data_IF_974390559433
#
_entry.id   IF_974390559433
#
_cell.length_a   1.000
_cell.length_b   1.000
_cell.length_c   1.000
_cell.angle_alpha   90.00
_cell.angle_beta   90.00
_cell.angle_gamma   90.00
#
_symmetry.space_group_name_H-M   'P 1'
#
loop_
_entity.id
_entity.type
_entity.pdbx_description
1 polymer ?
#
# COMPACT_ATOMS: atom_id res chain seq x y z
N UNK A 1 14.96 -19.67 0.75
CA UNK A 1 15.64 -18.75 -0.65
C UNK A 1 16.32 -17.66 0.43
N UNK A 2 17.87 -17.47 -0.15
CA UNK A 2 18.41 -16.14 0.73
C UNK A 2 17.82 -14.98 0.14
N UNK A 3 17.24 -13.86 0.63
CA UNK A 3 17.04 -12.90 -0.02
C UNK A 3 18.22 -11.67 -0.34
N UNK A 4 18.73 -11.41 -1.66
CA UNK A 4 19.31 -10.37 -2.10
C UNK A 4 18.94 -9.38 -2.09
N UNK A 5 19.56 -8.18 -1.77
CA UNK A 5 18.75 -6.95 -1.62
C UNK A 5 19.38 -6.11 -2.35
N UNK A 6 18.97 -4.96 -3.12
CA UNK A 6 19.24 -4.64 -4.40
C UNK A 6 18.76 -2.77 -4.00
N UNK A 7 19.46 -1.51 -4.08
CA UNK A 7 19.53 -0.31 -4.02
C UNK A 7 20.18 0.24 -4.57
N UNK A 8 20.23 1.89 -4.80
CA UNK A 8 21.02 2.49 -5.03
C UNK A 8 22.31 2.29 -5.14
N UNK A 9 23.38 1.50 -3.89
CA UNK A 9 24.23 1.59 -3.93
C UNK A 9 24.96 0.33 -4.66
N UNK A 10 24.26 -0.82 -5.08
CA UNK A 10 24.09 -1.97 -6.17
C UNK A 10 23.64 -2.44 -7.33
N UNK A 11 22.76 -1.93 -7.38
CA UNK A 11 21.82 -2.22 -8.30
C UNK A 11 22.56 -2.38 -9.61
N UNK A 12 23.35 -1.49 -10.17
CA UNK A 12 23.89 -2.18 -10.98
C UNK A 12 24.95 -3.46 -11.48
N UNK A 13 24.67 -4.17 -9.91
CA UNK A 13 25.08 -5.47 -10.22
C UNK A 13 23.88 -6.90 -10.28
N UNK A 14 22.95 -5.93 -10.62
CA UNK A 14 21.83 -6.78 -11.33
C UNK A 14 21.93 -7.01 -12.10
N UNK A 15 22.46 -8.30 -12.83
CA UNK A 15 22.36 -8.92 -14.30
C UNK A 15 21.68 -8.28 -15.34
N UNK A 16 20.21 -8.36 -15.35
CA UNK A 16 20.00 -7.71 -15.99
C UNK A 16 20.13 -6.45 -16.34
N UNK A 17 20.98 -5.57 -15.90
CA UNK A 17 21.40 -4.35 -15.83
C UNK A 17 21.96 -3.79 -17.19
N UNK A 18 22.46 -4.78 -17.57
CA UNK A 18 23.42 -5.24 -18.69
C UNK A 18 22.36 -4.86 -20.25
N UNK A 19 21.35 -5.17 -19.53
CA UNK A 19 19.96 -5.59 -21.01
C UNK A 19 19.98 -3.77 -21.61
N UNK A 20 19.97 -2.76 -20.16
CA UNK A 20 19.42 -1.51 -20.24
C UNK A 20 20.36 -0.29 -20.71
N UNK A 21 19.93 0.86 -21.49
CA UNK A 21 21.13 1.57 -21.90
C UNK A 21 21.24 2.24 -20.30
N UNK A 22 22.53 2.74 -20.95
CA UNK A 22 23.07 3.52 -19.81
C UNK A 22 22.18 4.82 -19.05
N UNK A 23 21.82 5.74 -20.00
CA UNK A 23 20.67 6.23 -19.89
C UNK A 23 19.61 6.14 -18.73
N UNK A 24 18.99 5.07 -18.90
CA UNK A 24 17.81 4.66 -17.87
C UNK A 24 18.68 4.30 -16.65
N UNK A 25 19.89 3.49 -16.20
CA UNK A 25 20.84 3.20 -15.18
C UNK A 25 21.06 4.83 -14.90
N UNK A 26 21.68 5.57 -15.67
CA UNK A 26 21.69 7.03 -14.60
C UNK A 26 20.11 7.67 -14.13
N UNK A 27 19.12 7.36 -14.75
CA UNK A 27 17.67 7.93 -14.41
C UNK A 27 17.78 6.99 -13.32
N UNK A 28 17.78 5.65 -13.11
CA UNK A 28 17.51 4.99 -11.78
C UNK A 28 18.23 5.54 -10.79
N UNK A 29 19.80 5.83 -10.66
CA UNK A 29 20.65 6.84 -9.71
C UNK A 29 19.98 7.97 -9.46
N UNK A 30 19.85 8.73 -10.41
CA UNK A 30 19.47 10.21 -9.83
C UNK A 30 18.18 10.07 -9.24
N UNK A 31 16.70 9.67 -9.92
CA UNK A 31 15.75 9.54 -8.54
C UNK A 31 15.83 8.75 -7.83
N UNK A 32 16.54 7.49 -7.43
CA UNK A 32 16.90 7.14 -6.00
C UNK A 32 17.76 7.88 -4.52
N UNK A 33 18.12 9.02 -5.69
CA UNK A 33 18.41 10.14 -4.36
C UNK A 33 17.30 10.91 -3.96
N UNK A 34 16.08 11.14 -4.36
CA UNK A 34 15.38 11.63 -3.45
C UNK A 34 14.07 10.26 -3.54
N UNK A 35 13.62 9.48 -4.45
CA UNK A 35 12.72 8.78 -3.93
C UNK A 35 13.38 7.29 -3.37
N UNK A 36 12.79 6.61 -2.08
CA UNK A 36 13.33 5.83 -1.78
C UNK A 36 12.93 4.42 -2.60
N UNK A 37 14.25 3.20 -2.93
CA UNK A 37 14.69 2.47 -3.56
C UNK A 37 15.12 1.27 -3.36
N UNK A 38 14.40 0.04 -3.40
CA UNK A 38 14.82 -1.39 -2.75
C UNK A 38 14.70 -2.23 -3.89
N UNK A 39 15.00 -3.19 -4.45
CA UNK A 39 14.14 -4.28 -5.24
C UNK A 39 15.30 -5.47 -4.14
N UNK A 40 14.67 -6.83 -4.72
CA UNK A 40 15.48 -8.13 -4.73
C UNK A 40 15.71 -8.90 -5.85
N UNK A 41 16.18 -10.13 -5.59
CA UNK A 41 16.52 -11.12 -6.45
C UNK A 41 15.04 -11.76 -6.60
N UNK A 42 13.90 -12.13 -5.84
CA UNK A 42 12.55 -12.59 -6.55
C UNK A 42 12.23 -11.34 -7.81
N UNK A 43 12.09 -10.38 -7.08
CA UNK A 43 11.35 -9.63 -8.02
C UNK A 43 12.43 -9.59 -9.54
N UNK A 44 13.59 -9.23 -9.50
CA UNK A 44 14.01 -8.90 -10.19
C UNK A 44 14.23 -10.28 -11.35
N UNK A 45 13.99 -11.34 -10.47
CA UNK A 45 14.37 -12.84 -11.34
C UNK A 45 12.95 -13.55 -12.23
N UNK A 46 11.90 -13.50 -11.49
CA UNK A 46 10.75 -14.05 -11.81
C UNK A 46 9.74 -12.73 -11.97
N UNK A 47 9.68 -11.79 -11.70
CA UNK A 47 8.84 -11.02 -12.06
C UNK A 47 8.60 -10.45 -13.30
N UNK A 48 9.56 -9.60 -13.52
CA UNK A 48 10.27 -8.32 -14.55
C UNK A 48 10.14 -9.12 -15.90
N UNK A 49 9.27 -9.00 -16.96
CA UNK A 49 10.21 -8.91 -17.94
C UNK A 49 11.20 -7.75 -18.89
N UNK A 50 12.34 -8.52 -18.35
CA UNK A 50 13.42 -7.78 -19.00
C UNK A 50 13.53 -6.92 -20.42
N UNK A 51 13.14 -7.78 -20.76
CA UNK A 51 12.69 -7.98 -22.35
C UNK A 51 11.98 -6.62 -23.22
N UNK A 52 10.98 -6.44 -22.49
CA UNK A 52 9.68 -5.34 -22.28
C UNK A 52 9.52 -4.37 -21.43
N UNK A 53 11.21 -4.10 -20.37
CA UNK A 53 11.07 -3.35 -19.33
C UNK A 53 10.32 -1.70 -19.17
N UNK A 54 10.10 -1.08 -20.52
CA UNK A 54 9.44 0.16 -20.45
C UNK A 54 7.88 0.23 -20.46
N UNK A 55 7.24 -1.25 -20.79
CA UNK A 55 5.79 -1.16 -20.85
C UNK A 55 5.41 -2.38 -19.03
N UNK A 56 6.56 -3.14 -18.92
CA UNK A 56 6.59 -4.09 -17.68
C UNK A 56 5.83 -3.76 -16.88
N UNK A 57 4.57 -3.83 -15.92
CA UNK A 57 4.27 -3.97 -14.85
C UNK A 57 5.09 -3.81 -13.61
N UNK A 58 5.66 -5.09 -13.50
CA UNK A 58 6.78 -4.90 -12.37
C UNK A 58 7.76 -4.25 -12.36
N UNK A 59 7.86 -4.15 -13.76
CA UNK A 59 9.32 -3.25 -13.49
C UNK A 59 8.73 -1.78 -13.24
N UNK A 60 8.23 -1.14 -13.58
CA UNK A 60 7.28 0.33 -13.34
C UNK A 60 7.26 0.82 -12.19
N UNK A 61 6.55 -0.53 -11.57
CA UNK A 61 6.42 -0.80 -9.67
C UNK A 61 7.37 -0.63 -8.84
N UNK A 62 8.63 -1.09 -9.60
CA UNK A 62 9.69 -1.54 -8.70
C UNK A 62 11.19 -0.63 -8.99
N UNK A 63 11.20 0.03 -10.30
CA UNK A 63 12.12 0.90 -10.48
C UNK A 63 12.15 2.29 -10.97
N UNK A 64 12.26 3.29 -10.29
CA UNK A 64 12.48 4.82 -10.10
C UNK A 64 12.61 4.96 -11.83
N UNK A 65 12.12 5.87 -12.45
CA UNK A 65 12.24 6.77 -13.98
C UNK A 65 12.32 7.71 -13.86
N UNK A 66 12.61 8.77 -14.89
CA UNK A 66 12.69 10.56 -14.89
C UNK A 66 11.21 11.05 -14.42
N UNK A 67 10.23 10.23 -15.22
CA UNK A 67 8.81 10.94 -14.86
C UNK A 67 8.27 10.82 -13.58
N UNK A 68 8.78 10.51 -12.73
CA UNK A 68 8.33 10.19 -11.23
C UNK A 68 8.91 11.53 -10.26
N UNK A 69 9.75 12.70 -11.29
CA UNK A 69 10.03 13.87 -10.33
C UNK A 69 9.55 15.22 -11.50
N UNK A 70 9.13 16.15 -11.17
CA UNK A 70 8.93 17.22 -12.04
C UNK A 70 10.68 17.16 -12.67
N UNK A 71 10.16 18.00 -14.33
CA UNK A 71 11.70 18.49 -14.96
C UNK A 71 13.10 19.02 -14.32
N UNK A 72 12.04 20.23 -13.51
CA UNK A 72 13.23 20.96 -13.19
C UNK A 72 13.68 20.26 -11.98
N UNK A 73 12.69 19.83 -10.78
CA UNK A 73 13.83 18.85 -9.59
C UNK A 73 14.90 17.79 -10.06
N UNK A 74 14.61 16.93 -11.30
CA UNK A 74 15.22 15.82 -11.72
C UNK A 74 16.57 16.24 -12.10
N UNK A 75 16.08 17.42 -12.94
CA UNK A 75 17.37 18.44 -13.83
C UNK A 75 18.47 19.00 -12.59
N UNK A 76 17.94 19.27 -11.70
CA UNK A 76 18.78 19.83 -10.09
C UNK A 76 19.05 19.02 -9.72
N UNK A 77 18.70 17.82 -9.69
CA UNK A 77 19.67 16.47 -8.69
C UNK A 77 20.46 16.26 -9.65
N UNK A 78 20.02 15.99 -10.86
CA UNK A 78 21.09 15.08 -12.38
C UNK A 78 22.21 16.06 -12.06
N UNK A 79 21.96 17.46 -12.27
CA UNK A 79 23.19 18.84 -12.35
C UNK A 79 24.33 18.67 -10.92
N UNK A 80 23.33 18.21 -9.72
CA UNK A 80 24.45 18.01 -8.70
C UNK A 80 24.83 16.65 -8.33
N UNK A 81 24.56 15.85 -9.24
CA UNK A 81 25.58 14.48 -8.97
C UNK A 81 26.54 14.68 -10.38
N UNK A 82 26.23 15.36 -11.20
CA UNK A 82 27.09 15.17 -12.77
C UNK A 82 28.16 16.23 -12.30
N UNK A 83 28.15 17.52 -11.36
CA UNK A 83 29.22 18.58 -11.13
C UNK A 83 29.50 18.16 -9.94
N UNK A 84 29.86 16.53 -9.08
CA UNK A 84 30.21 15.91 -7.96
C UNK A 84 30.10 16.90 -6.94
N UNK A 85 28.87 16.84 -6.33
CA UNK A 85 28.85 17.86 -5.35
C UNK A 85 29.07 17.12 -4.34
N UNK A 86 29.49 17.53 -2.94
CA UNK A 86 29.72 16.93 -1.66
C UNK A 86 28.29 15.97 -1.23
N UNK A 87 27.99 14.99 -0.70
CA UNK A 87 27.10 13.71 -0.41
C UNK A 87 26.19 14.87 0.12
N UNK A 88 26.54 15.79 1.52
CA UNK A 88 25.32 16.43 2.24
C UNK A 88 24.63 17.24 1.51
N UNK A 89 25.21 17.72 0.32
CA UNK A 89 24.51 19.01 -0.38
C UNK A 89 23.33 18.32 -1.37
N UNK A 90 23.55 17.26 -1.62
CA UNK A 90 22.86 16.55 -2.85
C UNK A 90 21.71 15.65 -1.57
N UNK A 91 22.09 15.57 -0.67
CA UNK A 91 21.41 15.01 0.07
C UNK A 91 19.81 15.93 0.93
N UNK A 92 20.55 17.46 0.48
CA UNK A 92 19.68 18.25 0.90
C UNK A 92 18.74 19.00 0.01
N UNK A 93 19.06 18.85 -1.39
CA UNK A 93 18.34 19.21 -2.35
C UNK A 93 17.72 18.15 -2.28
N UNK A 94 17.93 16.76 -2.43
CA UNK A 94 16.88 15.62 -2.48
C UNK A 94 15.96 15.73 -1.00
N UNK A 95 16.19 16.48 0.10
CA UNK A 95 15.05 16.91 1.18
C UNK A 95 14.19 17.56 0.77
N UNK A 96 14.94 18.58 0.32
CA UNK A 96 14.03 20.31 -0.23
C UNK A 96 13.16 19.79 -1.64
N UNK A 97 13.05 18.52 -2.38
CA UNK A 97 12.42 17.76 -3.22
C UNK A 97 11.05 17.44 -2.76
N UNK A 98 11.69 16.62 -1.74
CA UNK A 98 10.84 15.52 -0.69
C UNK A 98 9.63 16.53 -0.16
N UNK A 99 9.87 17.52 0.25
CA UNK A 99 8.71 18.14 0.78
C UNK A 99 8.16 18.76 0.19
N UNK A 100 8.35 18.99 -1.16
CA UNK A 100 7.16 19.19 -2.47
C UNK A 100 6.00 17.89 -2.60
N UNK A 101 6.66 16.51 -2.26
CA UNK A 101 5.64 15.79 -2.37
C UNK A 101 5.19 15.29 -1.51
N UNK A 102 4.49 16.04 -0.43
CA UNK A 102 3.42 16.15 0.20
C UNK A 102 3.82 14.34 1.52
N UNK A 103 4.95 14.75 1.89
CA UNK A 103 5.17 13.75 3.14
C UNK A 103 3.87 13.36 3.58
N UNK A 104 3.31 13.79 4.30
CA UNK A 104 1.92 13.77 5.54
C UNK A 104 0.29 13.25 4.61
N UNK A 105 0.50 12.64 3.86
CA UNK A 105 -1.33 12.91 2.58
C UNK A 105 -2.12 12.62 3.68
N UNK A 106 -3.45 13.17 3.69
CA UNK A 106 -4.77 12.84 4.50
C UNK A 106 -4.44 13.22 5.71
N UNK A 107 -3.92 14.13 6.43
CA UNK A 107 -3.53 14.92 7.44
C UNK A 107 -3.11 13.72 8.97
N UNK A 108 -2.64 12.37 8.26
CA UNK A 108 -2.24 11.27 8.92
C UNK A 108 -1.61 11.22 10.51
N UNK A 109 -1.18 12.26 10.93
CA UNK A 109 -0.45 12.96 11.93
C UNK A 109 -1.43 13.60 13.11
N UNK A 110 -2.81 13.65 12.48
CA UNK A 110 -4.31 13.80 13.35
C UNK A 110 -5.10 12.08 13.61
N UNK A 111 -4.49 11.27 13.53
CA UNK A 111 -4.85 10.47 13.88
C UNK A 111 -4.25 9.25 14.70
N UNK A 112 -2.73 10.11 15.50
CA UNK A 112 -2.51 9.37 16.51
C UNK A 112 -3.12 9.76 17.71
N UNK A 113 -3.41 8.54 18.06
CA UNK A 113 -4.66 8.63 19.51
C UNK A 113 -3.93 8.88 20.76
N UNK A 114 -4.15 9.26 21.80
CA UNK A 114 -3.62 9.63 23.37
C UNK A 114 -4.47 8.34 24.13
N UNK A 115 -2.86 7.93 25.33
CA UNK A 115 -3.11 6.89 25.93
C UNK A 115 -3.15 8.15 27.36
N UNK A 116 -3.61 8.22 27.66
CA UNK A 116 -3.94 8.59 29.41
C UNK A 116 -3.50 10.28 29.44
N UNK A 117 -3.17 10.99 28.18
CA UNK A 117 -2.79 12.33 28.08
C UNK A 117 -1.72 12.15 27.14
N UNK A 118 -1.26 10.93 26.78
CA UNK A 118 0.66 10.94 25.76
C UNK A 118 0.17 10.69 24.79
N UNK A 119 0.68 10.63 23.72
CA UNK A 119 0.26 10.59 22.54
C UNK A 119 1.15 8.64 22.44
N UNK A 120 0.22 8.41 21.16
CA UNK A 120 0.94 6.81 21.27
C UNK A 120 1.33 7.12 19.72
N UNK A 121 3.14 7.45 19.17
CA UNK A 121 3.37 7.47 17.52
C UNK A 121 3.20 6.53 16.84
N UNK A 122 3.27 5.33 17.39
CA UNK A 122 3.17 3.63 16.21
C UNK A 122 1.40 3.26 16.22
N UNK A 123 0.58 4.22 16.70
CA UNK A 123 -0.86 4.03 16.44
C UNK A 123 -1.34 4.94 15.41
N UNK A 124 -2.34 4.51 14.98
CA UNK A 124 -3.53 5.11 14.35
C UNK A 124 -4.85 5.03 14.73
N UNK A 125 -5.61 5.41 15.21
CA UNK A 125 -6.97 5.41 15.66
C UNK A 125 -8.12 6.32 14.79
N UNK A 126 -8.65 6.19 13.69
CA UNK A 126 -9.21 7.09 12.43
C UNK A 126 -10.90 6.99 12.77
N UNK A 127 -11.03 5.23 12.56
CA UNK A 127 -12.34 4.61 12.50
C UNK A 127 -12.43 3.95 13.98
N UNK A 128 -13.78 4.08 14.36
CA UNK A 128 -14.20 3.68 15.33
C UNK A 128 -13.78 1.97 16.17
N UNK A 129 -13.97 1.26 15.47
CA UNK A 129 -14.05 0.03 15.04
C UNK A 129 -12.43 -0.93 14.95
N UNK A 130 -11.48 -0.20 14.66
CA UNK A 130 -10.34 -0.27 13.97
C UNK A 130 -9.20 0.80 14.65
N UNK A 131 -7.87 -0.01 15.14
CA UNK A 131 -6.68 0.81 15.08
C UNK A 131 -5.67 0.00 14.65
N UNK A 132 -4.62 0.83 13.83
CA UNK A 132 -3.54 0.37 12.82
C UNK A 132 -2.20 0.59 13.92
N UNK A 133 -1.48 -0.59 13.99
CA UNK A 133 -0.43 -0.42 14.57
C UNK A 133 0.94 -0.45 13.74
N UNK A 134 1.93 0.11 13.94
CA UNK A 134 2.83 0.18 13.05
C UNK A 134 4.25 -0.05 13.83
N UNK A 135 4.83 -1.17 13.66
CA UNK A 135 5.79 -1.76 14.67
C UNK A 135 6.74 -1.66 14.03
N UNK A 136 7.92 -0.77 14.59
CA UNK A 136 9.21 -0.28 14.26
C UNK A 136 10.17 -1.44 13.46
N UNK A 137 9.75 -2.40 13.73
CA UNK A 137 10.62 -3.46 13.19
C UNK A 137 10.33 -3.82 11.59
N UNK A 138 8.58 -3.30 11.33
CA UNK A 138 8.06 -4.02 10.14
C UNK A 138 8.17 -2.06 9.47
N UNK A 139 8.69 -1.57 9.63
CA UNK A 139 8.92 -0.29 8.73
C UNK A 139 10.46 -0.15 7.38
N UNK A 140 10.48 -1.33 7.04
CA UNK A 140 10.70 -2.05 5.94
C UNK A 140 10.23 -2.43 4.68
N UNK A 141 10.12 -2.52 3.39
CA UNK A 141 9.28 -3.76 2.71
C UNK A 141 10.87 -4.54 2.26
N UNK A 142 10.02 -5.69 1.65
CA UNK A 142 11.18 -6.60 1.28
C UNK A 142 11.73 -6.40 -0.37
N UNK A 143 10.81 -5.15 -1.14
CA UNK A 143 10.79 -4.20 -2.15
C UNK A 143 10.31 -2.97 -1.99
N UNK A 144 10.54 -1.63 -2.31
CA UNK A 144 9.90 -0.33 -2.46
C UNK A 144 8.64 -0.20 -3.45
N UNK A 145 7.67 -0.25 -3.62
CA UNK A 145 6.70 0.13 -4.38
C UNK A 145 7.74 1.50 -4.85
N UNK A 146 7.49 1.81 -6.49
CA UNK A 146 7.81 3.17 -6.25
C UNK A 146 6.39 3.78 -6.27
N UNK A 147 4.89 3.56 -6.49
CA UNK A 147 3.94 4.11 -5.88
C UNK A 147 3.90 4.65 -4.40
N UNK A 148 4.72 4.36 -3.28
CA UNK A 148 4.26 3.91 -2.26
C UNK A 148 4.60 5.60 -1.58
N UNK A 149 2.71 5.61 -1.01
CA UNK A 149 2.30 6.80 -0.27
C UNK A 149 3.29 6.67 1.13
N UNK A 150 3.74 5.68 1.48
CA UNK A 150 4.66 5.93 3.03
C UNK A 150 5.75 5.53 2.94
N UNK A 151 6.58 6.38 1.64
CA UNK A 151 7.82 6.44 1.46
C UNK A 151 8.39 7.24 2.31
N UNK A 152 7.91 7.88 3.18
CA UNK A 152 8.78 9.20 4.23
C UNK A 152 9.45 8.18 5.25
N UNK A 153 8.53 7.46 5.81
CA UNK A 153 9.14 6.40 6.53
C UNK A 153 10.43 5.53 6.00
N UNK A 154 10.86 5.39 5.13
CA UNK A 154 12.22 5.17 4.46
C UNK A 154 13.00 6.28 4.03
N UNK A 155 13.03 7.67 4.54
CA UNK A 155 13.76 8.43 4.16
C UNK A 155 14.27 8.95 5.83
N UNK A 156 15.73 8.32 6.22
CA UNK A 156 16.08 8.75 7.46
C UNK A 156 16.21 10.29 8.12
N UNK A 157 16.08 11.06 7.31
CA UNK A 157 16.57 12.61 8.10
C UNK A 157 15.55 13.03 7.89
N UNK A 158 14.09 12.92 8.09
CA UNK A 158 12.93 13.90 8.46
C UNK A 158 12.25 13.92 9.47
N UNK A 159 12.34 12.93 10.64
CA UNK A 159 12.14 12.70 11.93
C UNK A 159 10.29 11.95 11.64
N UNK A 160 10.24 11.61 9.72
CA UNK A 160 8.54 11.15 9.62
C UNK A 160 8.31 9.44 9.64
N UNK A 161 9.04 8.96 11.05
CA UNK A 161 9.07 7.73 11.47
C UNK A 161 7.69 7.49 12.16
N UNK A 162 6.89 6.88 11.61
CA UNK A 162 5.57 6.60 12.56
C UNK A 162 5.59 5.04 13.00
N UNK A 163 6.41 5.14 14.42
CA UNK A 163 6.20 3.38 14.46
C UNK A 163 6.63 3.48 16.59
N UNK A 164 6.26 2.20 16.75
CA UNK A 164 6.58 1.86 18.33
C UNK A 164 7.16 0.57 18.31
N UNK A 165 7.46 0.52 19.59
CA UNK A 165 7.64 -1.35 19.92
C UNK A 165 6.89 -1.85 21.01
N UNK A 166 5.87 -1.12 21.47
CA UNK A 166 5.64 -0.72 23.00
C UNK A 166 4.11 -1.40 22.66
N UNK A 167 3.84 -2.84 22.16
CA UNK A 167 2.69 -3.33 21.93
C UNK A 167 1.81 -3.62 23.39
N UNK A 168 2.15 -3.60 24.42
CA UNK A 168 1.40 -3.37 25.93
C UNK A 168 0.37 -1.91 26.23
N UNK A 169 1.06 -0.98 25.50
CA UNK A 169 0.42 0.43 25.75
C UNK A 169 -0.74 0.42 24.53
N UNK A 170 -0.67 -0.12 23.55
CA UNK A 170 -1.86 -0.67 22.49
C UNK A 170 -2.98 -1.19 22.99
N UNK A 171 -2.34 -2.56 24.10
CA UNK A 171 -3.51 -3.09 24.77
C UNK A 171 -4.47 -2.93 26.16
N UNK A 172 -3.12 -1.46 26.64
CA UNK A 172 -4.14 -1.05 27.56
C UNK A 172 -5.11 0.08 26.96
N UNK A 173 -4.39 1.15 25.70
CA UNK A 173 -5.30 1.46 24.82
C UNK A 173 -6.97 0.90 24.31
N UNK A 174 -6.49 -0.63 23.70
CA UNK A 174 -7.58 -1.63 23.92
C UNK A 174 -8.50 -1.87 25.08
N UNK A 175 -8.29 -1.65 26.05
CA UNK A 175 -9.08 -1.53 27.33
C UNK A 175 -9.89 -0.51 27.46
N UNK A 176 -9.23 0.28 27.47
CA UNK A 176 -9.77 1.61 26.98
C UNK A 176 -10.89 2.36 26.28
N UNK A 177 -11.19 1.30 25.43
CA UNK A 177 -12.11 1.79 24.41
C UNK A 177 -12.43 0.07 23.47
N UNK A 178 -13.67 -0.24 24.64
CA UNK A 178 -14.14 -1.36 24.31
C UNK A 178 -14.85 -1.50 23.01
N UNK A 179 -15.32 -0.58 21.91
CA UNK A 179 -15.35 -0.09 20.87
C UNK A 179 -14.90 -0.74 19.45
N UNK A 180 -13.83 -0.72 19.95
CA UNK A 180 -12.21 -1.28 19.38
C UNK A 180 -12.34 -2.85 18.86
N UNK A 181 -12.80 -2.87 17.56
CA UNK A 181 -12.82 -4.74 17.43
C UNK A 181 -11.53 -5.57 16.52
N UNK A 182 -10.98 -4.25 15.88
CA UNK A 182 -9.70 -5.14 14.71
C UNK A 182 -8.68 -4.29 14.97
N UNK A 183 -7.37 -5.00 14.98
CA UNK A 183 -6.14 -4.38 15.09
C UNK A 183 -5.22 -4.93 14.11
N UNK A 184 -5.16 -3.68 13.06
CA UNK A 184 -4.10 -3.89 11.69
C UNK A 184 -2.47 -3.67 12.17
N UNK A 185 -1.42 -4.47 11.86
CA UNK A 185 -0.30 -4.50 11.50
C UNK A 185 -0.05 -3.76 10.36
N UNK A 186 0.46 -2.60 10.02
CA UNK A 186 0.78 -2.14 9.28
C UNK A 186 2.15 -1.19 9.18
N UNK A 187 2.27 -0.13 7.80
CA UNK A 187 3.66 0.39 8.47
C UNK A 187 4.35 0.11 7.06
N UNK A 188 5.90 -0.33 6.52
CA UNK A 188 6.28 -0.88 5.26
C UNK A 188 5.71 -2.23 5.41
N UNK A 189 6.54 -3.35 5.73
CA UNK A 189 5.65 -4.45 5.93
C UNK A 189 5.95 -4.93 6.78
N UNK A 190 4.48 -5.79 7.73
CA UNK A 190 4.88 -6.16 8.94
C UNK A 190 5.29 -7.38 9.07
N UNK A 191 5.34 -8.12 7.23
CA UNK A 191 6.12 -10.05 7.07
C UNK A 191 7.77 -9.75 7.01
N UNK A 192 8.04 -8.36 6.73
CA UNK A 192 9.39 -8.74 6.68
C UNK A 192 10.17 -8.67 8.20
N UNK A 193 9.02 -8.54 9.39
CA UNK A 193 9.91 -9.11 10.60
C UNK A 193 9.73 -11.21 10.87
N UNK A 194 10.78 -11.21 11.19
CA UNK A 194 10.36 -12.99 12.19
C UNK A 194 9.45 -12.98 12.25
N UNK A 195 9.05 -14.27 12.52
CA UNK A 195 8.03 -14.76 13.01
C UNK A 195 7.93 -14.70 14.67
N UNK A 196 9.24 -15.44 15.11
CA UNK A 196 9.21 -14.94 16.48
C UNK A 196 8.99 -13.40 17.03
N UNK A 197 9.32 -12.40 16.08
CA UNK A 197 9.21 -11.13 16.48
C UNK A 197 7.59 -10.71 16.86
N UNK A 198 6.95 -11.37 15.58
CA UNK A 198 5.35 -11.11 15.48
C UNK A 198 4.82 -11.64 16.35
N UNK A 199 5.15 -13.37 16.52
CA UNK A 199 4.71 -13.97 18.10
C UNK A 199 4.94 -13.42 19.27
N UNK A 200 6.08 -12.55 19.77
CA UNK A 200 6.06 -11.21 20.90
C UNK A 200 4.99 -10.86 20.94
N UNK A 201 4.71 -10.15 19.89
CA UNK A 201 3.82 -9.33 20.02
C UNK A 201 2.09 -9.87 20.07
N UNK A 202 1.71 -10.77 19.44
CA UNK A 202 0.70 -11.85 19.49
C UNK A 202 0.22 -12.26 20.75
N UNK A 203 1.61 -12.83 21.36
CA UNK A 203 1.53 -13.85 22.57
C UNK A 203 1.43 -12.19 23.97
N UNK A 204 1.76 -11.18 23.94
CA UNK A 204 1.26 -10.33 24.54
C UNK A 204 -0.09 -9.64 24.62
N UNK A 205 -0.88 -9.58 22.87
CA UNK A 205 -1.77 -9.17 22.75
C UNK A 205 -3.26 -10.29 23.63
N UNK A 206 -2.54 -11.62 23.64
CA UNK A 206 -3.28 -12.91 24.13
C UNK A 206 -3.16 -12.95 25.87
N UNK A 207 -2.05 -12.51 26.85
CA UNK A 207 -1.87 -12.51 27.34
C UNK A 207 -2.56 -10.99 28.37
N UNK A 208 -2.59 -10.15 27.47
CA UNK A 208 -4.06 -9.38 27.78
C UNK A 208 -5.42 -9.10 27.84
N UNK A 209 -5.46 -10.33 27.58
CA UNK A 209 -7.07 -11.14 27.53
C UNK A 209 -8.47 -9.74 27.01
N UNK A 210 -8.06 -9.12 25.82
CA UNK A 210 -8.58 -8.30 25.10
C UNK A 210 -9.73 -8.91 24.83
N UNK A 211 -10.71 -8.81 25.70
CA UNK A 211 -12.60 -9.13 25.06
C UNK A 211 -13.29 -8.30 23.95
N UNK A 212 -12.96 -7.18 23.79
CA UNK A 212 -13.43 -6.53 23.04
C UNK A 212 -12.43 -6.99 21.17
N UNK A 213 -11.03 -7.64 20.85
CA UNK A 213 -10.60 -7.98 20.01
C UNK A 213 -10.89 -9.00 19.50
N UNK A 214 -11.67 -9.19 18.32
CA UNK A 214 -12.03 -9.79 17.40
C UNK A 214 -11.18 -10.51 15.72
N UNK A 215 -10.85 -9.23 16.05
CA UNK A 215 -10.01 -9.07 14.13
C UNK A 215 -8.57 -9.07 14.20
N UNK A 216 -7.78 -9.51 14.20
CA UNK A 216 -6.06 -9.78 13.71
C UNK A 216 -5.72 -9.35 12.19
N UNK A 217 -4.90 -8.05 11.62
CA UNK A 217 -5.01 -7.81 9.99
C UNK A 217 -3.61 -7.39 10.36
N UNK A 218 -3.03 -8.19 9.02
CA UNK A 218 -1.66 -8.09 8.46
C UNK A 218 -1.75 -7.22 7.00
N UNK A 219 -1.02 -5.91 6.85
CA UNK A 219 -1.22 -5.33 5.53
C UNK A 219 -0.07 -5.68 5.06
N UNK A 220 0.23 -6.65 3.86
CA UNK A 220 1.73 -6.94 3.31
C UNK A 220 1.59 -7.04 1.66
N UNK A 221 2.65 -6.76 1.34
CA UNK A 221 2.83 -6.78 -0.52
C UNK A 221 3.65 -8.00 -0.20
N UNK A 222 4.29 -8.70 0.57
CA UNK A 222 5.34 -9.57 0.75
C UNK A 222 4.56 -11.05 -0.13
N UNK A 223 3.48 -11.54 -0.22
CA UNK A 223 2.97 -12.38 -0.83
C UNK A 223 3.26 -12.26 -2.46
N UNK A 224 3.85 -10.55 -2.90
CA UNK A 224 4.02 -10.31 -4.01
C UNK A 224 5.58 -10.09 -4.19
N UNK A 225 6.70 -10.00 -3.04
CA UNK A 225 7.63 -9.17 -3.42
C UNK A 225 8.25 -10.36 -2.22
N UNK A 226 7.90 -11.00 -2.11
CA UNK A 226 8.89 -11.79 -1.43
C UNK A 226 7.98 -13.32 -1.02
N UNK A 227 7.27 -14.30 -1.81
CA UNK A 227 6.29 -15.14 -1.14
C UNK A 227 6.95 -16.32 -0.12
N UNK A 228 8.17 -16.47 -0.32
CA UNK A 228 9.06 -17.26 0.34
C UNK A 228 8.86 -16.99 1.74
N UNK A 229 8.32 -16.04 1.97
CA UNK A 229 7.97 -16.11 3.56
C UNK A 229 7.05 -16.99 4.00
N UNK A 230 6.05 -17.86 3.33
CA UNK A 230 4.83 -18.71 3.20
C UNK A 230 5.47 -19.86 2.89
N UNK A 231 6.35 -20.17 2.30
CA UNK A 231 7.09 -21.67 1.74
C UNK A 231 7.82 -22.36 2.42
N UNK A 232 7.60 -22.89 2.89
CA UNK A 232 8.46 -23.99 4.20
C UNK A 232 9.51 -24.63 3.53
N UNK A 233 9.58 -25.27 2.62
CA UNK A 233 10.61 -25.78 1.31
C UNK A 233 11.63 -24.80 1.44
N UNK A 234 11.31 -23.52 1.01
CA UNK A 234 12.34 -22.72 1.01
C UNK A 234 13.50 -22.04 2.04
N UNK A 235 12.23 -21.76 3.23
CA UNK A 235 12.64 -21.35 4.52
C UNK A 235 12.21 -21.64 5.96
N UNK A 236 12.78 -22.28 6.37
CA UNK A 236 11.96 -23.13 7.91
C UNK A 236 11.50 -21.82 8.66
N UNK A 237 11.26 -20.52 8.52
CA UNK A 237 10.71 -19.67 9.01
C UNK A 237 9.84 -19.30 8.31
N UNK A 238 9.21 -19.75 7.26
CA UNK A 238 8.06 -19.79 6.75
C UNK A 238 7.15 -20.99 7.66
N UNK A 239 7.65 -21.77 7.67
CA UNK A 239 6.71 -22.81 8.52
C UNK A 239 6.33 -22.83 9.79
N UNK A 240 7.22 -21.66 10.75
CA UNK A 240 7.16 -20.56 11.89
C UNK A 240 5.95 -19.78 11.75
N UNK A 241 6.25 -19.08 10.71
CA UNK A 241 4.89 -18.22 10.10
C UNK A 241 3.50 -18.62 10.67
N UNK A 242 3.56 -19.60 9.57
CA UNK A 242 2.19 -20.65 9.17
C UNK A 242 1.63 -21.09 10.19
N UNK A 243 2.14 -21.30 11.39
CA UNK A 243 2.20 -21.83 12.47
C UNK A 243 1.45 -20.80 13.71
N UNK A 244 1.96 -19.62 13.35
CA UNK A 244 1.87 -18.66 14.12
C UNK A 244 0.67 -18.25 13.68
N UNK A 245 0.25 -18.10 12.46
CA UNK A 245 -1.49 -17.60 12.20
C UNK A 245 -2.07 -18.96 12.31
N UNK A 246 -1.94 -20.05 12.38
CA UNK A 246 -2.91 -21.21 12.33
C UNK A 246 -3.33 -20.79 13.84
N UNK A 247 -2.15 -20.25 14.92
CA UNK A 247 -1.91 -20.26 16.61
C UNK A 247 -3.16 -19.34 16.50
N UNK A 248 -2.90 -18.11 15.79
CA UNK A 248 -4.12 -16.73 15.99
C UNK A 248 -5.57 -17.25 15.51
N UNK A 249 -5.30 -18.06 14.46
CA UNK A 249 -7.12 -18.74 14.40
C UNK A 249 -7.37 -20.05 15.25
N UNK A 250 -6.63 -20.74 16.08
CA UNK A 250 -7.06 -21.57 17.01
C UNK A 250 -7.74 -20.89 18.16
N UNK A 251 -6.73 -19.42 18.82
CA UNK A 251 -7.50 -18.81 19.41
C UNK A 251 -9.04 -18.02 19.56
N UNK A 252 -9.15 -18.39 18.20
CA UNK A 252 -11.19 -17.80 17.66
C UNK A 252 -10.86 -16.52 17.43
N UNK A 253 -9.29 -15.89 16.89
CA UNK A 253 -9.19 -14.30 16.62
C UNK A 253 -9.75 -14.58 15.04
N UNK A 254 -10.27 -14.22 14.37
CA UNK A 254 -10.21 -13.76 12.89
C UNK A 254 -9.17 -13.15 12.36
N UNK A 255 -8.48 -13.76 11.55
CA UNK A 255 -7.21 -13.83 10.91
C UNK A 255 -7.19 -13.22 9.39
N UNK A 256 -6.97 -11.88 8.95
CA UNK A 256 -7.06 -11.07 7.50
C UNK A 256 -5.25 -10.69 6.84
N UNK A 257 -5.38 -11.63 6.31
CA UNK A 257 -3.92 -10.70 5.32
C UNK A 257 -4.28 -9.72 4.07
N UNK A 258 -3.76 -9.23 4.10
CA UNK A 258 -4.20 -8.04 3.58
C UNK A 258 -3.44 -7.82 2.24
N UNK A 259 -3.48 -8.83 1.25
CA UNK A 259 -2.33 -8.46 0.49
C UNK A 259 -2.93 -7.53 -0.71
N UNK A 260 -1.28 -7.17 -1.54
CA UNK A 260 -1.36 -5.91 -2.17
C UNK A 260 -0.81 -6.05 -3.51
N UNK A 261 -1.95 -6.82 -4.37
CA UNK A 261 -1.53 -6.88 -6.06
C UNK A 261 -2.07 -6.10 -6.53
N UNK A 262 -1.02 -5.16 -7.69
CA UNK A 262 -1.02 -4.27 -8.40
C UNK A 262 -1.20 -4.80 -9.74
N UNK A 263 -1.20 -5.87 -9.81
CA UNK A 263 -1.28 -6.06 -11.82
C UNK A 263 -1.40 -7.57 -11.40
N UNK A 264 -2.09 -8.78 -12.85
CA UNK A 264 -1.97 -9.40 -12.73
C UNK A 264 -0.87 -10.89 -12.96
N UNK A 265 -0.09 -10.07 -13.23
CA UNK A 265 1.66 -10.36 -13.56
C UNK A 265 2.08 -11.14 -12.38
N UNK A 266 1.56 -10.46 -11.44
CA UNK A 266 2.60 -10.64 -9.97
C UNK A 266 2.05 -11.93 -9.28
N UNK A 267 0.97 -12.56 -10.03
CA UNK A 267 0.06 -14.05 -9.57
C UNK A 267 0.58 -14.97 -10.36
N UNK A 268 1.60 -14.62 -11.54
CA UNK A 268 1.68 -15.71 -12.58
C UNK A 268 2.31 -16.72 -12.33
N UNK A 269 3.14 -16.39 -11.22
CA UNK A 269 4.44 -17.71 -10.77
C UNK A 269 3.64 -18.68 -9.82
N UNK A 270 4.00 -20.00 -9.63
CA UNK A 270 3.79 -20.93 -9.14
C UNK A 270 4.25 -20.56 -7.17
N UNK A 271 5.02 -19.72 -6.95
CA UNK A 271 5.61 -19.92 -5.73
C UNK A 271 4.04 -18.66 -4.87
N UNK A 272 3.63 -17.52 -5.67
CA UNK A 272 2.84 -17.37 -5.49
C UNK A 272 1.73 -18.18 -4.72
N UNK A 273 1.22 -18.58 -6.11
CA UNK A 273 0.02 -19.43 -5.66
C UNK A 273 0.13 -20.61 -4.70
N UNK A 274 1.26 -20.89 -4.07
CA UNK A 274 1.56 -22.13 -3.35
C UNK A 274 1.32 -21.38 -1.87
N UNK A 275 2.33 -20.04 -1.53
CA UNK A 275 1.91 -18.94 -0.77
C UNK A 275 0.71 -18.46 -0.09
N UNK A 276 -0.45 -18.65 -1.03
CA UNK A 276 -1.87 -18.27 -1.24
C UNK A 276 -2.56 -19.26 -0.27
N UNK A 277 -2.27 -20.82 -0.91
CA UNK A 277 -2.64 -22.35 -0.37
C UNK A 277 -2.05 -22.76 1.03
N UNK A 278 -1.21 -22.43 1.49
CA UNK A 278 -0.42 -22.66 2.52
C UNK A 278 -0.86 -21.34 3.69
N UNK A 279 -1.16 -20.10 3.39
CA UNK A 279 -2.28 -19.12 4.21
C UNK A 279 -3.29 -19.39 4.51
N UNK A 280 -4.15 -19.70 3.07
CA UNK A 280 -5.65 -20.55 3.68
C UNK A 280 -5.29 -21.46 4.48
N UNK A 281 -4.99 -22.67 4.37
CA UNK A 281 -4.54 -23.85 5.06
C UNK A 281 -4.87 -23.74 6.47
N UNK A 282 -3.94 -22.25 7.15
CA UNK A 282 -3.90 -21.92 8.36
C UNK A 282 -5.53 -21.60 8.83
N UNK A 283 -6.51 -21.53 7.74
CA UNK A 283 -7.66 -20.72 8.24
C UNK A 283 -7.60 -18.97 8.67
N UNK A 284 -6.49 -18.72 7.79
CA UNK A 284 -6.60 -17.39 7.26
C UNK A 284 -7.15 -17.08 6.03
N UNK A 285 -7.96 -15.87 6.29
CA UNK A 285 -8.72 -14.99 4.89
C UNK A 285 -7.83 -14.48 4.12
N UNK A 286 -7.50 -14.18 3.08
CA UNK A 286 -6.67 -13.47 2.18
C UNK A 286 -8.09 -12.21 1.62
N UNK A 287 -7.97 -10.86 1.82
CA UNK A 287 -7.88 -9.60 1.30
C UNK A 287 -7.29 -9.33 0.37
N UNK A 288 -7.57 -8.86 -1.05
CA UNK A 288 -6.57 -7.99 -1.37
C UNK A 288 -7.05 -6.58 -1.72
N UNK A 289 -6.06 -5.26 -1.98
CA UNK A 289 -6.38 -4.17 -2.19
C UNK A 289 -5.09 -3.89 -2.89
N UNK A 290 -5.60 -3.00 -3.80
CA UNK A 290 -4.64 -1.67 -4.79
C UNK A 290 -5.42 -0.47 -5.00
N UNK A 291 -4.11 0.25 -5.46
CA UNK A 291 -4.62 1.87 -6.03
C UNK A 291 -4.41 1.44 -7.38
N UNK A 292 -5.67 2.05 -8.29
CA UNK A 292 -5.50 2.52 -9.27
C UNK A 292 -4.19 3.16 -10.14
N UNK A 293 -3.37 3.14 -10.88
CA UNK A 293 -1.87 3.55 -10.79
C UNK A 293 -1.67 3.98 -12.30
N UNK A 294 -1.77 5.03 -13.09
CA UNK A 294 -1.61 5.13 -14.30
C UNK A 294 -0.12 4.04 -14.84
N UNK A 295 -0.11 3.91 -16.11
CA UNK A 295 1.07 2.92 -16.59
C UNK A 295 0.73 1.68 -15.54
N UNK A 296 0.57 1.61 -14.66
CA UNK A 296 0.49 -0.03 -13.98
C UNK A 296 -1.07 -0.41 -14.82
N UNK A 297 -1.83 -0.37 -13.92
CA UNK A 297 -3.52 -0.72 -13.92
C UNK A 297 -4.32 -0.19 -14.41
N UNK A 298 -4.34 0.83 -14.65
CA UNK A 298 -5.22 1.81 -15.30
C UNK A 298 -6.62 1.42 -16.98
N UNK A 299 -6.41 -0.19 -16.60
CA UNK A 299 -7.54 -0.65 -17.75
C UNK A 299 -8.21 -1.71 -17.05
N UNK A 300 -9.54 -1.26 -17.54
CA UNK A 300 -10.55 -2.51 -17.10
C UNK A 300 -10.21 -3.98 -17.44
N UNK A 301 -9.67 -3.96 -18.55
CA UNK A 301 -9.21 -5.31 -18.87
C UNK A 301 -8.13 -6.26 -17.89
N UNK A 302 -7.21 -5.44 -17.33
CA UNK A 302 -6.22 -5.34 -15.76
C UNK A 302 -6.86 -6.15 -14.88
N UNK A 303 -7.73 -5.12 -14.28
CA UNK A 303 -8.77 -5.35 -13.36
C UNK A 303 -9.72 -6.44 -13.14
N UNK A 304 -10.40 -6.75 -14.06
CA UNK A 304 -11.55 -7.47 -14.58
C UNK A 304 -10.34 -8.99 -14.18
N UNK A 305 -9.32 -9.34 -15.36
CA UNK A 305 -8.48 -10.22 -15.13
C UNK A 305 -7.72 -10.16 -13.65
N UNK A 306 -7.87 -9.04 -13.22
CA UNK A 306 -6.63 -9.19 -12.06
C UNK A 306 -7.70 -10.07 -10.86
N UNK A 307 -8.70 -9.33 -10.88
CA UNK A 307 -9.93 -9.93 -9.60
C UNK A 307 -10.67 -10.99 -9.67
N UNK A 308 -10.68 -11.72 -10.99
CA UNK A 308 -11.02 -13.00 -11.72
C UNK A 308 -10.31 -13.93 -10.95
N UNK A 309 -8.89 -13.61 -10.97
CA UNK A 309 -8.07 -14.43 -10.93
C UNK A 309 -7.62 -14.45 -9.50
N UNK A 310 -7.75 -13.41 -8.74
CA UNK A 310 -7.81 -13.55 -7.13
C UNK A 310 -8.57 -14.33 -6.77
N UNK A 311 -10.29 -14.67 -7.24
CA UNK A 311 -11.24 -14.89 -6.99
C UNK A 311 -10.65 -16.05 -6.72
N UNK A 312 -9.94 -16.85 -8.19
CA UNK A 312 -9.41 -18.19 -8.47
C UNK A 312 -9.01 -19.06 -7.51
N UNK A 313 -7.94 -18.07 -7.23
CA UNK A 313 -6.78 -18.49 -6.13
C UNK A 313 -7.82 -18.15 -4.65
N UNK A 314 -8.80 -18.20 -4.60
CA UNK A 314 -9.42 -18.11 -3.15
C UNK A 314 -9.40 -16.94 -2.03
N UNK A 315 -8.92 -15.67 -2.79
CA UNK A 315 -8.49 -14.54 -1.90
C UNK A 315 -9.91 -13.52 -2.48
N UNK A 316 -9.96 -13.22 -1.67
CA UNK A 316 -11.57 -11.57 -1.77
C UNK A 316 -11.06 -10.22 -2.31
N UNK A 317 -11.13 -10.13 -3.52
CA UNK A 317 -11.50 -8.71 -3.67
C UNK A 317 -12.08 -7.23 -2.58
N UNK A 318 -10.95 -6.69 -2.23
CA UNK A 318 -11.93 -5.80 -0.98
C UNK A 318 -11.76 -4.24 -1.43
N UNK A 319 -10.12 -3.81 -1.81
CA UNK A 319 -10.28 -2.47 -2.24
C UNK A 319 -9.78 -2.02 -3.72
N UNK A 320 -10.50 -1.40 -4.55
CA UNK A 320 -9.63 -0.72 -5.22
C UNK A 320 -9.66 1.19 -4.60
N UNK A 321 -8.07 1.52 -4.71
CA UNK A 321 -8.42 2.69 -4.68
C UNK A 321 -7.80 3.54 -5.30
N UNK A 322 -8.26 4.82 -5.14
CA UNK A 322 -7.76 6.17 -5.88
C UNK A 322 -6.52 6.36 -4.54
N UNK A 323 -5.35 6.31 -5.80
CA UNK A 323 -4.10 6.71 -5.41
C UNK A 323 -3.95 8.02 -5.04
N UNK A 324 -2.64 8.27 -3.64
CA UNK A 324 -2.80 9.20 -2.62
C UNK A 324 -2.07 10.47 -3.30
N UNK A 325 -2.24 11.59 -3.10
CA UNK A 325 -1.35 13.00 -3.36
C UNK A 325 0.36 12.96 -2.73
N UNK A 326 0.92 11.86 -3.25
CA UNK A 326 2.08 11.84 -2.17
C UNK A 326 3.13 11.11 -3.29
N UNK A 327 4.54 11.61 -2.78
CA UNK A 327 5.34 10.67 -3.99
C UNK A 327 5.17 11.28 -5.65
N UNK A 328 5.48 10.15 -6.50
CA UNK A 328 5.25 10.63 -7.95
C UNK A 328 4.25 10.07 -7.78
N UNK A 329 3.31 11.11 -7.28
CA UNK A 329 1.71 11.35 -7.65
C UNK A 329 1.40 11.53 -8.72
N UNK A 330 1.96 12.13 -9.59
CA UNK A 330 1.74 13.13 -10.97
C UNK A 330 1.88 12.05 -12.09
N UNK A 331 2.98 11.41 -11.90
CA UNK A 331 3.05 10.12 -12.76
C UNK A 331 2.26 8.91 -12.64
N UNK A 332 1.33 8.72 -11.70
CA UNK A 332 0.40 7.67 -11.52
C UNK A 332 -0.89 7.84 -11.19
N UNK A 333 -1.07 8.96 -11.11
CA UNK A 333 -2.60 10.01 -10.96
C UNK A 333 -3.57 9.22 -12.22
N UNK A 334 -4.73 9.49 -11.80
CA UNK A 334 -5.84 9.24 -12.68
C UNK A 334 -7.05 10.28 -12.44
N UNK A 335 -8.03 10.56 -13.51
CA UNK A 335 -8.73 11.84 -12.99
C UNK A 335 -10.22 10.99 -12.07
N UNK A 336 -10.58 11.22 -11.21
CA UNK A 336 -12.04 10.61 -10.49
C UNK A 336 -13.05 10.09 -11.44
N UNK A 337 -13.07 10.82 -12.64
CA UNK A 337 -14.42 10.70 -13.66
C UNK A 337 -13.80 9.19 -14.62
N UNK A 338 -11.84 9.20 -14.26
CA UNK A 338 -11.94 7.73 -15.72
C UNK A 338 -11.69 6.53 -13.89
N UNK A 339 -11.01 6.43 -13.04
CA UNK A 339 -11.04 5.63 -12.19
C UNK A 339 -12.67 5.04 -12.18
N UNK A 340 -13.56 5.76 -12.33
CA UNK A 340 -15.31 5.00 -11.94
C UNK A 340 -15.21 4.58 -13.21
N UNK A 341 -14.78 5.24 -14.64
CA UNK A 341 -15.28 4.49 -15.83
C UNK A 341 -14.80 2.96 -15.72
N UNK A 342 -13.26 2.80 -15.70
CA UNK A 342 -12.54 1.86 -15.15
C UNK A 342 -13.05 1.03 -14.62
N UNK A 343 -13.40 1.35 -13.20
CA UNK A 343 -14.15 0.27 -12.74
C UNK A 343 -15.50 0.13 -12.70
N UNK A 344 -16.04 0.65 -13.31
CA UNK A 344 -17.30 -0.13 -13.77
C UNK A 344 -17.29 -1.19 -14.85
N UNK A 345 -16.13 -0.52 -15.92
CA UNK A 345 -16.29 -1.77 -17.21
C UNK A 345 -15.73 -2.68 -16.84
N UNK A 346 -14.16 -2.98 -15.90
CA UNK A 346 -14.12 -3.66 -15.27
C UNK A 346 -14.92 -4.70 -14.45
N UNK A 347 -15.68 -4.34 -13.69
CA UNK A 347 -16.57 -4.81 -12.77
C UNK A 347 -18.02 -5.38 -13.55
N UNK A 348 -18.28 -5.14 -14.69
CA UNK A 348 -19.24 -5.16 -15.65
C UNK A 348 -19.29 -6.87 -15.75
N UNK A 349 -17.80 -7.49 -16.30
CA UNK A 349 -17.38 -7.81 -16.79
C UNK A 349 -16.62 -9.56 -15.93
N UNK A 350 -16.49 -9.36 -14.70
CA UNK A 350 -15.82 -10.09 -13.89
C UNK A 350 -16.85 -11.36 -13.06
N UNK A 351 -16.02 -12.06 -12.54
CA UNK A 351 -17.47 -13.15 -11.44
C UNK A 351 -18.69 -12.30 -10.94
N UNK A 352 -19.12 -13.06 -10.55
CA UNK A 352 -20.02 -12.16 -9.62
C UNK A 352 -19.72 -12.22 -8.33
N UNK A 353 -18.40 -13.14 -7.56
CA UNK A 353 -17.78 -12.98 -6.24
C UNK A 353 -16.76 -11.90 -6.40
N UNK A 354 -16.51 -11.39 -7.65
CA UNK A 354 -15.21 -10.17 -7.36
C UNK A 354 -16.85 -8.95 -7.67
N UNK A 355 -17.78 -8.96 -7.62
CA UNK A 355 -18.64 -7.56 -7.47
C UNK A 355 -18.69 -7.36 -5.96
N UNK A 356 -17.96 -7.91 -4.95
CA UNK A 356 -17.97 -7.71 -3.54
C UNK A 356 -17.08 -6.24 -3.59
N UNK A 357 -15.99 -6.53 -4.27
CA UNK A 357 -14.74 -5.14 -4.36
C UNK A 357 -15.65 -3.70 -4.08
N UNK A 358 -15.02 -3.44 -2.80
CA UNK A 358 -15.30 -1.61 -3.00
C UNK A 358 -14.19 -0.52 -3.50
N UNK A 359 -15.06 -0.07 -4.72
CA UNK A 359 -14.46 0.89 -5.73
C UNK A 359 -14.84 1.64 -5.94
N UNK A 360 -14.31 3.07 -6.95
CA UNK A 360 -13.06 3.86 -6.43
C UNK A 360 -13.45 4.20 -5.00
N UNK A 361 -12.29 4.17 -4.10
CA UNK A 361 -12.48 4.75 -3.01
C UNK A 361 -11.25 5.44 -2.75
N UNK A 362 -11.45 6.43 -1.82
CA UNK A 362 -10.16 7.30 -1.35
C UNK A 362 -10.27 7.35 -0.20
N UNK A 363 -8.92 7.06 0.70
CA UNK A 363 -8.58 7.39 2.41
C UNK A 363 -8.54 9.01 2.51
N UNK A 364 -10.01 9.60 2.44
CA UNK A 364 -9.05 11.03 2.22
C UNK A 364 -9.01 11.75 4.27
N UNK A 365 -9.04 12.60 4.19
CA UNK A 365 -9.20 13.29 5.71
C UNK A 365 -10.11 12.81 6.49
N UNK A 366 -11.32 13.22 6.47
CA UNK A 366 -12.84 13.04 6.97
C UNK A 366 -13.23 11.33 7.15
N UNK A 367 -12.57 10.66 6.15
CA UNK A 367 -12.76 9.06 6.49
C UNK A 367 -12.36 8.54 4.68
N UNK A 368 -13.28 7.52 3.97
CA UNK A 368 -12.64 6.44 3.14
C UNK A 368 -14.11 6.90 2.60
N UNK A 369 -13.66 7.65 1.61
CA UNK A 369 -14.96 8.27 0.75
C UNK A 369 -14.96 7.17 -0.21
N UNK A 370 -16.12 6.81 -0.99
CA UNK A 370 -16.34 5.74 -2.50
C UNK A 370 -16.99 7.18 -3.25
N UNK A 371 -16.78 6.50 -4.66
CA UNK A 371 -17.33 7.23 -6.13
C UNK A 371 -18.36 6.06 -5.79
N UNK A 372 -19.47 6.66 -6.16
CA UNK A 372 -20.60 5.52 -6.31
C UNK A 372 -21.13 5.81 -7.54
N UNK A 373 -21.48 7.03 -8.41
CA UNK A 373 -21.94 7.21 -9.42
C UNK A 373 -21.23 9.02 -10.12
N UNK A 374 -21.77 8.26 -11.43
CA UNK A 374 -21.72 9.95 -12.31
C UNK A 374 -23.00 9.66 -12.47
N UNK A 375 -23.75 10.96 -12.30
CA UNK A 375 -25.25 11.46 -12.70
C UNK A 375 -25.45 12.65 -13.24
N UNK A 376 -26.20 12.48 -14.27
CA UNK A 376 -27.09 13.42 -14.89
C UNK A 376 -27.76 14.26 -14.23
N UNK A 377 -28.11 15.75 -14.00
CA UNK A 377 -29.12 16.50 -13.75
C UNK A 377 -30.58 16.22 -14.78
N UNK A 378 -31.49 16.00 -14.72
CA UNK A 378 -32.27 15.91 -15.64
C UNK A 378 -32.82 16.62 -15.91
N UNK A 379 -32.98 17.87 -15.33
CA UNK A 379 -33.35 19.34 -15.11
C UNK A 379 -32.86 20.32 -16.13
N UNK A 380 -31.52 20.04 -15.54
CA UNK A 380 -30.46 21.43 -16.45
C UNK A 380 -29.49 20.63 -16.95
N UNK A 381 -29.31 19.54 -17.17
CA UNK A 381 -27.95 18.82 -17.84
C UNK A 381 -26.87 18.87 -16.76
N UNK A 382 -26.60 19.43 -15.67
CA UNK A 382 -25.13 19.43 -15.04
C UNK A 382 -24.69 18.08 -14.78
N UNK A 383 -23.55 18.03 -14.58
CA UNK A 383 -23.22 16.41 -14.26
C UNK A 383 -22.75 16.25 -12.20
N UNK A 384 -23.15 15.31 -11.57
CA UNK A 384 -22.62 15.26 -10.83
C UNK A 384 -21.96 13.87 -10.00
N UNK A 385 -20.74 13.78 -8.94
CA UNK A 385 -20.16 12.73 -8.89
C UNK A 385 -21.43 12.29 -7.39
N UNK A 386 -21.80 11.47 -7.30
CA UNK A 386 -22.45 10.56 -6.36
C UNK A 386 -21.49 9.64 -5.42
N UNK A 387 -21.05 10.31 -3.90
CA UNK A 387 -20.30 9.92 -3.08
C UNK A 387 -20.51 9.27 -1.99
N UNK A 388 -20.22 8.68 -1.03
CA UNK A 388 -20.65 8.30 0.35
C UNK A 388 -19.35 7.97 0.89
N UNK A 389 -19.22 8.18 2.26
CA UNK A 389 -18.00 7.28 2.88
C UNK A 389 -18.66 6.50 3.54
N UNK A 390 -18.33 5.30 2.88
CA UNK A 390 -17.72 3.89 3.36
C UNK A 390 -17.48 3.86 5.07
N UNK A 391 -15.97 4.27 5.51
CA UNK A 391 -15.69 4.70 6.63
C UNK A 391 -15.29 6.25 7.17
N UNK A 392 -16.26 6.90 8.44
CA UNK A 392 -15.75 8.58 8.46
C UNK A 392 -15.65 8.33 9.55
N UNK A 393 -14.80 9.60 10.16
CA UNK A 393 -14.29 9.44 11.42
C UNK A 393 -15.65 10.22 12.85
N UNK A 394 -16.51 10.97 12.61
CA UNK A 394 -17.98 10.58 12.70
C UNK A 394 -18.72 9.61 11.87
N UNK A 395 -18.89 8.34 12.70
CA UNK A 395 -19.46 6.76 12.61
C UNK A 395 -21.12 7.37 11.73
N UNK A 396 -21.54 8.19 11.94
CA UNK A 396 -22.82 8.28 11.80
C UNK A 396 -23.14 9.28 10.62
N UNK A 397 -21.84 9.49 9.66
CA UNK A 397 -21.85 10.21 8.69
C UNK A 397 -21.68 9.02 7.70
N UNK A 398 -21.09 8.24 8.08
CA UNK A 398 -21.20 6.48 6.97
C UNK A 398 -21.96 6.28 6.35
N UNK A 399 -22.26 5.95 5.17
CA UNK A 399 -23.13 5.64 4.49
C UNK A 399 -24.17 6.27 3.96
N UNK A 400 -23.85 7.86 4.09
CA UNK A 400 -24.76 8.74 3.84
C UNK A 400 -24.48 9.07 2.24
N UNK A 401 -25.65 9.18 1.30
CA UNK A 401 -25.22 9.79 -0.05
C UNK A 401 -24.83 11.28 -0.14
N UNK A 402 -23.87 12.00 -0.75
CA UNK A 402 -23.73 13.44 -0.96
C UNK A 402 -23.32 13.27 -2.21
N UNK A 403 -23.42 14.66 -2.99
CA UNK A 403 -23.52 14.75 -4.63
C UNK A 403 -22.27 16.21 -4.05
N UNK A 404 -21.34 15.81 -5.23
CA UNK A 404 -20.24 16.86 -5.76
C UNK A 404 -20.16 17.18 -7.29
N UNK A 405 -20.13 18.89 -7.47
CA UNK A 405 -20.13 19.01 -8.67
C UNK A 405 -19.30 17.74 -9.81
N UNK A 406 -19.47 17.86 -10.90
CA UNK A 406 -18.32 17.16 -11.94
C UNK A 406 -17.38 17.96 -12.19
N UNK A 407 -15.93 17.42 -12.27
CA UNK A 407 -14.78 18.22 -12.67
C UNK A 407 -13.89 16.65 -13.16
N UNK A 408 -13.75 16.76 -14.70
CA UNK A 408 -13.06 16.00 -15.39
C UNK A 408 -11.91 15.80 -15.09
N UNK A 409 -11.20 16.64 -14.61
CA UNK A 409 -9.60 16.81 -14.53
C UNK A 409 -9.54 16.10 -12.83
N UNK A 410 -9.90 16.37 -11.66
CA UNK A 410 -10.39 16.13 -10.69
C UNK A 410 -9.65 14.84 -10.52
N UNK A 411 -8.56 15.04 -9.63
CA UNK A 411 -7.93 13.60 -9.45
C UNK A 411 -8.07 13.16 -7.78
N UNK A 412 -8.42 14.03 -6.86
CA UNK A 412 -8.78 14.08 -5.47
C UNK A 412 -10.00 14.06 -5.53
N UNK A 413 -10.57 13.94 -3.62
CA UNK A 413 -12.40 14.09 -3.09
C UNK A 413 -12.17 16.26 -3.16
N UNK A 414 -10.91 16.46 -2.38
CA UNK A 414 -10.69 18.19 -2.18
C UNK A 414 -10.80 19.20 -3.42
N UNK A 415 -10.80 18.62 -4.10
CA UNK A 415 -10.70 19.37 -5.63
C UNK A 415 -11.96 19.70 -5.89
N UNK A 416 -12.75 19.12 -5.83
CA UNK A 416 -14.21 18.71 -5.95
C UNK A 416 -14.96 19.59 -5.43
N UNK A 417 -15.90 20.27 -5.83
CA UNK A 417 -17.21 21.62 -5.27
C UNK A 417 -17.99 20.71 -4.50
N UNK A 418 -18.76 21.30 -3.62
CA UNK A 418 -19.95 20.41 -2.84
C UNK A 418 -21.29 20.90 -3.47
N UNK A 419 -22.24 20.19 -4.08
CA UNK A 419 -23.69 21.16 -3.94
C UNK A 419 -24.13 21.56 -2.87
N UNK A 420 -24.81 22.62 -3.00
CA UNK A 420 -25.67 23.22 -1.67
C UNK A 420 -26.59 22.65 -1.78
#
# INVERSE_FOLDING_TARGET
MKILSYNIKNFRQIEYMKMLPEEVKHEIEIVSRVLPFKANNYVVDYLIDWANFETDPCYILTFPNRHMLREADYDKVKWAVEKGLPQHEITKIANDIRLGLNPHPAQQQSNIPKLNGEPLPGVQHKYRDIALFFPTQGQTCHANCTFCFRWPQFVKDLDLQFSMKEIDQVCEYFRQHEHLHELLFTGGDPMIMSPRTISKYIDTIFKADLKNLKTIRFGTKSLTWWPFVFLPQYNEEAQEMLDLFKHIVDKGIHLSIMAHFNHYQEMSNSAVAEAIDNIRATGAEIRTQSPLLNHINASAEVWAKMWDQQVNMGMVPYYMFVERETGPYEYFQVPLAKAYEIYTDAIRVTSSLAKTVTAPSMSAAMGKAQIMGIIDNPVNGDKYFQIQYIRHRDYKQSYKPFLMHYDEKATWIDQLKPVK
#
